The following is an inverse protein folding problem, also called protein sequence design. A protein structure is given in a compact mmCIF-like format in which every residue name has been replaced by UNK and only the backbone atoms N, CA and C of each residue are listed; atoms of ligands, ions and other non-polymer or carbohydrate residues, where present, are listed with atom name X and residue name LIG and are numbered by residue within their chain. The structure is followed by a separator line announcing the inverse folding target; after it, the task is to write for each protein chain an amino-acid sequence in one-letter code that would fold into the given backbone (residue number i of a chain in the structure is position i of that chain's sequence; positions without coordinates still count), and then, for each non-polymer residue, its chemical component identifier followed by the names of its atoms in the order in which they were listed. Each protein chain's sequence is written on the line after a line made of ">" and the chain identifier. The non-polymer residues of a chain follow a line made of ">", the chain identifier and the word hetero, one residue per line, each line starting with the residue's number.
data_IF_870544181989
#
_entry.id   IF_870544181989
#
_cell.length_a   1.000
_cell.length_b   1.000
_cell.length_c   1.000
_cell.angle_alpha   90.00
_cell.angle_beta   90.00
_cell.angle_gamma   90.00
#
_symmetry.space_group_name_H-M   'P 1'
#
loop_
_entity.id
_entity.type
_entity.pdbx_description
1 polymer ?
#
# COMPACT_ATOMS: atom_id res chain seq x y z
N UNK A 1 -57.96 -7.58 8.42
CA UNK A 1 -56.67 -7.73 8.82
C UNK A 1 -55.90 -8.55 7.50
N UNK A 2 -54.91 -7.74 7.18
CA UNK A 2 -53.65 -8.43 6.05
C UNK A 2 -52.62 -7.44 6.07
N UNK A 3 -52.22 -7.28 7.14
CA UNK A 3 -51.26 -6.07 6.97
C UNK A 3 -49.63 -6.80 7.13
N UNK A 4 -49.77 -7.54 6.06
CA UNK A 4 -48.90 -9.03 5.53
C UNK A 4 -47.51 -8.72 4.46
N UNK A 5 -47.67 -7.73 3.26
CA UNK A 5 -46.82 -7.54 2.29
C UNK A 5 -45.88 -6.37 2.35
N UNK A 6 -46.29 -5.52 2.76
CA UNK A 6 -45.50 -4.21 2.76
C UNK A 6 -43.96 -4.16 3.62
N UNK A 7 -44.41 -4.71 4.78
CA UNK A 7 -42.44 -4.69 5.54
C UNK A 7 -41.64 -5.71 4.71
N UNK A 8 -42.04 -6.67 4.06
CA UNK A 8 -41.29 -7.73 3.42
C UNK A 8 -40.40 -7.29 2.24
N UNK A 9 -40.84 -6.22 1.16
CA UNK A 9 -40.91 -5.39 0.50
C UNK A 9 -39.36 -3.95 0.62
N UNK A 10 -40.01 -4.16 2.41
CA UNK A 10 -39.07 -2.82 2.16
C UNK A 10 -37.51 -3.69 2.98
N UNK A 11 -37.67 -4.83 3.54
CA UNK A 11 -36.37 -5.34 3.71
C UNK A 11 -35.64 -6.20 2.41
N UNK A 12 -36.30 -6.36 1.58
CA UNK A 12 -35.89 -7.06 0.66
C UNK A 12 -35.05 -5.56 -0.11
N UNK A 13 -35.62 -4.44 -0.07
CA UNK A 13 -35.15 -3.11 -0.66
C UNK A 13 -33.41 -3.33 -0.02
N UNK A 14 -33.50 -3.45 1.01
CA UNK A 14 -32.76 -3.08 1.97
C UNK A 14 -31.00 -3.79 1.88
N UNK A 15 -31.34 -5.07 1.31
CA UNK A 15 -30.64 -6.35 0.98
C UNK A 15 -29.72 -6.18 -0.37
N UNK A 16 -29.80 -4.70 -1.36
CA UNK A 16 -28.75 -5.20 -2.08
C UNK A 16 -28.03 -3.89 -2.43
N UNK A 17 -28.01 -2.98 -1.90
CA UNK A 17 -26.85 -1.59 -1.28
C UNK A 17 -25.71 -2.62 -1.08
N UNK A 18 -24.99 -2.74 -2.56
CA UNK A 18 -23.82 -3.07 -2.54
C UNK A 18 -23.02 -1.58 -2.32
N UNK A 19 -21.88 -1.66 -1.54
CA UNK A 19 -21.31 -0.73 -1.18
C UNK A 19 -21.06 -0.12 -2.83
N UNK A 20 -20.78 1.07 -2.64
CA UNK A 20 -20.97 2.22 -4.15
C UNK A 20 -18.81 1.97 -4.40
N UNK A 21 -18.40 1.55 -5.12
CA UNK A 21 -17.24 1.20 -4.86
C UNK A 21 -16.20 2.60 -5.44
N UNK A 22 -15.78 3.05 -5.28
CA UNK A 22 -15.53 4.82 -5.68
C UNK A 22 -13.78 4.95 -6.03
N UNK A 23 -13.78 4.96 -7.72
CA UNK A 23 -11.90 4.57 -7.47
C UNK A 23 -11.96 5.62 -8.75
N UNK A 24 -10.97 6.37 -8.63
CA UNK A 24 -10.41 7.44 -9.36
C UNK A 24 -9.17 6.99 -9.76
N UNK A 25 -8.77 6.38 -10.50
CA UNK A 25 -7.70 5.96 -11.17
C UNK A 25 -6.98 6.17 -12.42
N UNK A 26 -5.87 6.83 -12.57
CA UNK A 26 -5.37 7.20 -13.55
C UNK A 26 -4.39 6.90 -13.98
N UNK A 27 -3.87 5.56 -15.17
CA UNK A 27 -3.15 5.02 -15.48
C UNK A 27 -2.52 4.80 -16.84
N UNK A 28 -1.18 5.18 -17.10
CA UNK A 28 -0.63 4.74 -18.28
C UNK A 28 -0.46 3.83 -18.99
N UNK A 29 -0.40 3.46 -20.49
CA UNK A 29 0.10 2.49 -20.79
C UNK A 29 0.84 1.80 -20.25
N UNK A 30 1.21 0.42 -20.76
CA UNK A 30 2.56 -0.60 -20.79
C UNK A 30 2.34 -1.12 -19.14
N UNK A 31 1.08 -0.89 -18.35
CA UNK A 31 1.14 -1.32 -16.81
C UNK A 31 0.75 -2.55 -17.31
N UNK A 32 0.90 -3.65 -16.38
CA UNK A 32 0.20 -5.45 -15.74
C UNK A 32 0.04 -4.05 -14.14
N UNK A 33 -1.72 -4.77 -14.14
CA UNK A 33 -2.42 -4.35 -13.29
C UNK A 33 -3.15 -5.66 -12.65
N UNK A 34 -3.07 -5.97 -11.65
CA UNK A 34 -4.00 -6.80 -10.54
C UNK A 34 -4.95 -5.70 -9.61
N UNK A 35 -5.65 -5.84 -9.18
CA UNK A 35 -6.74 -5.05 -8.14
C UNK A 35 -8.03 -5.25 -8.09
N UNK A 36 -7.44 -5.46 -6.85
CA UNK A 36 -8.95 -6.01 -5.34
C UNK A 36 -8.83 -4.45 -4.56
N UNK A 37 -10.07 -3.50 -4.74
CA UNK A 37 -10.05 -2.22 -4.11
C UNK A 37 -11.57 -1.32 -3.76
N UNK A 38 -12.06 -1.27 -2.69
CA UNK A 38 -13.56 -1.04 -2.54
C UNK A 38 -13.29 1.10 -2.92
N UNK A 39 -12.10 1.50 -2.14
CA UNK A 39 -12.06 2.88 -2.44
C UNK A 39 -10.88 3.01 -3.11
N UNK A 40 -10.93 3.97 -3.96
CA UNK A 40 -9.07 3.87 -4.40
C UNK A 40 -8.96 5.49 -5.30
N UNK A 41 -7.66 6.34 -5.41
CA UNK A 41 -7.30 7.09 -5.68
C UNK A 41 -5.73 7.03 -6.07
N UNK A 42 -5.53 6.72 -7.47
CA UNK A 42 -4.25 6.37 -8.07
C UNK A 42 -3.62 7.01 -9.34
N UNK A 43 -2.63 7.16 -9.25
CA UNK A 43 -2.26 8.04 -10.40
C UNK A 43 -0.75 6.65 -10.66
N UNK A 44 -0.62 6.13 -11.88
CA UNK A 44 0.14 5.22 -12.17
C UNK A 44 0.81 5.31 -13.39
N UNK A 45 1.74 5.77 -13.55
CA UNK A 45 3.15 5.96 -14.83
C UNK A 45 3.11 4.49 -15.67
N UNK A 46 3.77 4.75 -16.58
CA UNK A 46 3.74 3.56 -17.60
C UNK A 46 4.94 2.26 -16.75
N UNK A 47 5.09 1.39 -17.10
CA UNK A 47 6.24 0.26 -17.17
C UNK A 47 5.96 -0.52 -15.99
N UNK A 48 4.60 -0.20 -15.18
CA UNK A 48 4.48 -1.18 -13.85
C UNK A 48 3.99 -2.22 -13.92
N UNK A 49 4.27 -3.08 -12.69
CA UNK A 49 3.88 -4.25 -12.63
C UNK A 49 3.15 -4.44 -11.07
N UNK A 50 2.01 -3.90 -10.88
CA UNK A 50 1.38 -4.08 -9.86
C UNK A 50 0.30 -4.98 -9.42
N UNK A 51 0.31 -5.59 -7.93
CA UNK A 51 -0.64 -6.05 -7.62
C UNK A 51 -1.18 -5.85 -6.53
N UNK A 52 -2.12 -5.24 -5.81
CA UNK A 52 -3.02 -4.34 -4.92
C UNK A 52 -4.20 -4.91 -4.76
N UNK A 53 -4.37 -5.83 -2.90
CA UNK A 53 -5.49 -6.08 -2.56
C UNK A 53 -5.43 -4.96 -1.46
N UNK A 54 -6.69 -4.35 -1.58
CA UNK A 54 -6.81 -3.23 -0.55
C UNK A 54 -7.96 -2.81 0.01
N UNK A 55 -8.74 -2.22 0.74
CA UNK A 55 -10.16 -1.67 1.14
C UNK A 55 -10.11 -0.25 0.78
N UNK A 56 -9.17 0.89 1.24
CA UNK A 56 -8.57 1.88 0.59
C UNK A 56 -7.11 2.46 0.52
N UNK A 57 -7.16 3.48 -0.89
CA UNK A 57 -5.85 3.43 -1.49
C UNK A 57 -5.57 4.86 -1.64
N UNK A 58 -4.59 5.37 -1.88
CA UNK A 58 -4.32 6.87 -2.06
C UNK A 58 -2.48 6.70 -2.60
N UNK A 59 -2.39 6.30 -4.30
CA UNK A 59 -1.25 5.94 -4.46
C UNK A 59 -0.68 7.01 -5.59
N UNK A 60 0.45 7.24 -5.73
CA UNK A 60 1.20 8.27 -6.96
C UNK A 60 2.84 6.72 -7.22
N UNK A 61 2.70 6.38 -8.08
CA UNK A 61 3.49 4.94 -8.90
C UNK A 61 4.22 5.67 -10.03
N UNK A 62 5.09 6.17 -9.64
CA UNK A 62 6.13 6.07 -10.99
C UNK A 62 6.69 5.19 -12.14
N UNK A 63 6.97 5.64 -13.26
CA UNK A 63 7.82 4.27 -14.22
C UNK A 63 8.89 3.23 -13.34
N UNK A 64 8.56 1.98 -14.01
CA UNK A 64 9.36 0.74 -13.87
C UNK A 64 9.75 0.58 -12.31
N UNK A 65 8.26 0.38 -11.86
CA UNK A 65 7.96 -0.23 -10.61
C UNK A 65 7.61 -1.58 -10.52
N UNK A 66 7.70 -2.49 -9.36
CA UNK A 66 7.46 -3.89 -9.11
C UNK A 66 6.59 -3.67 -7.37
N UNK A 67 5.19 -3.63 -7.67
CA UNK A 67 4.81 -3.61 -6.40
C UNK A 67 3.81 -4.74 -6.29
N UNK A 68 3.67 -5.54 -4.83
CA UNK A 68 2.71 -6.05 -4.55
C UNK A 68 2.34 -5.54 -3.10
N UNK A 69 1.33 -5.46 -2.35
CA UNK A 69 0.62 -4.88 -1.71
C UNK A 69 -0.65 -5.61 -1.10
N UNK A 70 -0.78 -5.90 0.13
CA UNK A 70 -1.89 -6.12 0.87
C UNK A 70 -2.25 -5.37 1.62
N UNK A 71 -3.40 -4.35 1.66
CA UNK A 71 -3.21 -3.61 3.01
C UNK A 71 -4.92 -3.42 3.06
N UNK A 72 -5.66 -2.63 4.29
CA UNK A 72 -6.87 -2.06 4.69
C UNK A 72 -6.45 -0.75 4.30
N UNK A 73 -5.64 0.03 5.21
CA UNK A 73 -5.02 1.45 4.46
C UNK A 73 -4.09 1.91 3.87
N UNK A 74 -4.16 2.54 2.83
CA UNK A 74 -3.03 2.59 2.28
C UNK A 74 -2.25 4.42 1.50
N UNK A 75 -1.58 4.99 2.00
CA UNK A 75 -1.39 6.24 1.55
C UNK A 75 0.24 6.04 0.94
N UNK A 76 0.54 5.89 -0.41
CA UNK A 76 1.61 5.82 -1.06
C UNK A 76 2.74 7.01 -2.29
N UNK A 77 3.76 7.09 -2.24
CA UNK A 77 4.57 7.72 -2.75
C UNK A 77 5.75 6.93 -3.13
N UNK A 78 5.58 6.60 -4.49
CA UNK A 78 6.87 5.73 -5.16
C UNK A 78 7.63 5.66 -6.35
N UNK A 79 8.60 6.63 -6.28
CA UNK A 79 9.58 6.69 -7.28
C UNK A 79 9.71 5.88 -8.14
N UNK A 80 10.83 6.15 -8.91
CA UNK A 80 11.37 4.83 -10.43
C UNK A 80 12.06 3.98 -9.87
N UNK A 81 11.92 2.92 -9.84
CA UNK A 81 13.01 1.60 -10.27
C UNK A 81 12.71 0.77 -8.71
N UNK A 82 11.74 1.03 -8.18
CA UNK A 82 11.36 0.23 -6.86
C UNK A 82 11.10 -0.90 -7.01
N UNK A 83 11.20 -1.72 -6.24
CA UNK A 83 10.39 -3.37 -5.71
C UNK A 83 9.82 -3.46 -4.19
N UNK A 84 8.53 -3.67 -4.22
CA UNK A 84 8.27 -3.45 -3.05
C UNK A 84 7.29 -4.44 -2.35
N UNK A 85 7.25 -5.03 -1.68
CA UNK A 85 6.25 -6.57 -1.07
C UNK A 85 6.18 -5.45 0.25
N UNK A 86 4.75 -5.25 0.51
CA UNK A 86 3.94 -5.04 1.74
C UNK A 86 2.77 -5.75 2.42
N UNK A 87 2.89 -5.83 3.52
CA UNK A 87 1.32 -6.48 4.15
C UNK A 87 1.17 -5.36 5.55
N UNK A 88 -0.09 -4.54 5.63
CA UNK A 88 -0.27 -4.01 6.54
C UNK A 88 -1.65 -3.43 6.95
N UNK A 89 -1.98 -3.63 7.90
CA UNK A 89 -3.63 -2.86 7.99
C UNK A 89 -3.23 -1.48 7.57
N UNK A 90 -2.27 -0.46 8.38
CA UNK A 90 -2.24 0.73 7.61
C UNK A 90 -0.59 1.45 7.31
N UNK A 91 -0.75 1.84 6.15
CA UNK A 91 0.73 2.59 6.00
C UNK A 91 0.47 3.58 4.45
N UNK A 92 1.71 4.38 5.60
CA UNK A 92 2.01 5.50 4.77
C UNK A 92 3.46 5.94 4.27
N UNK A 93 3.54 5.67 3.12
CA UNK A 93 5.15 5.57 2.76
C UNK A 93 5.12 6.68 1.62
N UNK A 94 6.60 7.21 1.69
CA UNK A 94 7.91 8.09 0.26
C UNK A 94 9.24 6.93 0.29
N UNK A 95 8.63 6.49 -1.02
CA UNK A 95 9.79 5.36 -1.15
C UNK A 95 10.53 6.52 -2.84
N UNK A 96 12.00 7.23 -2.26
CA UNK A 96 12.67 7.44 -3.35
C UNK A 96 13.19 6.09 -4.13
N UNK A 97 14.34 6.52 -5.45
CA UNK A 97 14.12 5.72 -6.09
C UNK A 97 14.93 4.42 -5.74
N UNK A 98 15.16 3.47 -6.91
CA UNK A 98 16.38 2.33 -6.66
C UNK A 98 16.28 1.45 -5.27
N UNK A 99 14.92 1.16 -4.50
CA UNK A 99 14.65 0.43 -3.18
C UNK A 99 14.19 -0.98 -3.21
N UNK A 100 14.63 -1.66 -2.78
CA UNK A 100 13.66 -3.07 -2.57
C UNK A 100 13.35 -3.13 -1.30
N UNK A 101 12.21 -3.34 -1.17
CA UNK A 101 11.73 -3.36 0.26
C UNK A 101 10.72 -4.59 0.69
N UNK A 102 10.61 -5.22 1.48
CA UNK A 102 9.72 -6.11 2.40
C UNK A 102 9.29 -5.50 3.67
N UNK A 103 7.98 -5.73 3.48
CA UNK A 103 7.65 -5.09 5.15
C UNK A 103 6.56 -6.04 5.16
N UNK A 104 6.66 -6.22 6.75
CA UNK A 104 5.10 -7.15 7.38
C UNK A 104 5.28 -6.03 8.47
N UNK A 105 3.60 -5.49 8.58
CA UNK A 105 3.65 -4.31 9.73
C UNK A 105 2.12 -4.20 9.79
N UNK A 106 1.58 -4.23 11.27
CA UNK A 106 0.44 -3.55 11.01
C UNK A 106 0.28 -2.24 10.69
N UNK A 107 1.09 -1.46 11.27
CA UNK A 107 1.33 -0.13 11.33
C UNK A 107 2.40 0.47 10.94
N UNK A 108 2.63 1.82 9.79
CA UNK A 108 3.50 1.56 8.77
C UNK A 108 3.99 3.18 8.25
N UNK A 109 4.54 4.00 9.09
CA UNK A 109 5.11 5.11 8.15
C UNK A 109 6.80 5.17 7.95
N UNK A 110 6.87 5.42 6.88
CA UNK A 110 8.73 5.31 6.68
C UNK A 110 8.72 6.76 5.07
N UNK A 111 9.71 7.21 5.50
CA UNK A 111 10.40 7.59 4.64
C UNK A 111 11.30 7.05 3.97
N UNK A 112 12.20 6.42 2.74
CA UNK A 112 13.29 5.45 2.13
C UNK A 112 13.89 6.34 0.96
N UNK A 113 14.83 7.09 1.53
CA UNK A 113 15.89 7.50 0.25
C UNK A 113 16.32 6.28 -0.77
N UNK A 114 17.61 6.81 -1.57
CA UNK A 114 17.66 6.02 -2.77
C UNK A 114 18.38 4.90 -2.35
N UNK A 115 18.77 3.94 -3.14
CA UNK A 115 19.54 2.60 -3.15
C UNK A 115 19.66 1.77 -1.85
N UNK A 116 18.10 1.47 -1.27
CA UNK A 116 18.44 0.96 -0.05
C UNK A 116 17.21 -0.51 0.14
N UNK A 117 18.29 -1.40 1.06
CA UNK A 117 17.50 -2.59 0.77
C UNK A 117 16.68 -2.85 2.42
N UNK A 118 15.84 -2.96 2.74
CA UNK A 118 14.89 -3.46 4.09
C UNK A 118 14.65 -4.69 3.74
N UNK A 119 14.32 -5.06 4.93
CA UNK A 119 13.60 -5.93 5.40
C UNK A 119 13.17 -5.82 6.76
N UNK A 120 12.05 -6.05 6.91
CA UNK A 120 11.54 -5.62 8.48
C UNK A 120 10.21 -6.39 8.59
N UNK A 121 9.61 -6.74 10.09
CA UNK A 121 8.97 -7.54 10.78
C UNK A 121 8.39 -6.81 11.90
N UNK A 122 7.35 -6.12 12.10
CA UNK A 122 7.13 -5.26 13.32
C UNK A 122 5.50 -5.13 13.46
N UNK A 123 5.27 -5.36 14.41
CA UNK A 123 3.55 -4.31 14.43
C UNK A 123 3.65 -3.00 13.93
N UNK A 124 4.82 -2.12 14.99
CA UNK A 124 4.97 -0.90 14.69
C UNK A 124 5.97 -0.17 14.26
N UNK A 125 6.08 0.32 12.72
CA UNK A 125 7.24 1.10 12.30
C UNK A 125 7.36 2.19 11.92
N UNK A 126 7.87 3.19 12.91
CA UNK A 126 8.24 4.73 12.07
C UNK A 126 9.67 4.94 11.48
N UNK A 127 9.98 5.26 10.30
CA UNK A 127 11.20 4.92 10.07
C UNK A 127 11.42 6.21 8.63
N UNK A 128 12.97 7.21 9.49
CA UNK A 128 13.34 7.46 8.00
C UNK A 128 15.01 6.43 8.06
N UNK A 129 15.14 6.51 6.82
CA UNK A 129 16.37 5.46 6.37
C UNK A 129 17.15 6.47 5.07
N UNK A 130 17.99 7.12 5.09
CA UNK A 130 18.98 7.61 4.53
C UNK A 130 19.39 7.00 3.08
N UNK A 131 20.19 7.50 2.73
CA UNK A 131 20.77 6.34 1.04
C UNK A 131 21.90 5.41 1.67
N UNK A 132 22.09 4.27 0.70
CA UNK A 132 22.84 2.83 0.79
C UNK A 132 22.80 2.36 1.86
N UNK A 133 21.79 2.12 2.44
CA UNK A 133 21.20 1.31 3.68
C UNK A 133 20.95 -0.10 2.98
N UNK A 134 21.40 -1.02 4.25
CA UNK A 134 21.11 -2.75 4.34
C UNK A 134 20.39 -3.05 6.01
N UNK A 135 19.03 -3.19 5.97
CA UNK A 135 18.48 -3.05 6.81
C UNK A 135 17.74 -4.45 7.32
N UNK A 136 17.80 -5.29 8.04
CA UNK A 136 16.65 -6.38 8.63
C UNK A 136 16.33 -5.87 9.62
N UNK A 137 15.70 -6.01 10.33
CA UNK A 137 14.90 -5.80 11.42
C UNK A 137 13.29 -6.65 11.69
N UNK A 138 13.58 -7.46 12.78
CA UNK A 138 12.27 -8.09 13.31
C UNK A 138 12.12 -7.84 14.73
N UNK A 139 10.87 -7.11 15.27
CA UNK A 139 10.63 -6.29 16.51
C UNK A 139 9.04 -5.83 16.35
N UNK A 140 8.70 -6.31 18.03
CA UNK A 140 7.18 -5.66 18.35
C UNK A 140 6.89 -3.92 17.46
N UNK A 141 8.19 -3.48 18.14
CA UNK A 141 8.02 -1.29 17.91
C UNK A 141 9.26 -1.23 17.29
N UNK A 142 9.17 -0.22 16.08
CA UNK A 142 10.64 0.17 15.48
C UNK A 142 10.51 1.47 15.11
N UNK A 143 10.86 2.53 16.19
CA UNK A 143 11.31 3.57 15.62
C UNK A 143 12.96 3.99 15.31
N UNK A 144 13.26 3.78 14.24
CA UNK A 144 14.89 4.33 13.38
C UNK A 144 15.05 5.47 12.59
N UNK A 145 16.04 6.16 12.84
CA UNK A 145 16.76 7.06 11.79
C UNK A 145 18.02 5.93 11.80
N UNK A 146 18.16 6.06 10.21
CA UNK A 146 19.13 5.38 9.96
C UNK A 146 20.36 5.81 8.89
N UNK A 147 21.48 6.68 9.34
CA UNK A 147 22.33 7.50 8.71
C UNK A 147 22.92 6.87 7.33
N UNK A 148 23.53 7.13 6.60
CA UNK A 148 24.11 6.61 5.29
C UNK A 148 24.72 5.70 5.56
N UNK A 149 25.18 4.37 4.47
CA UNK A 149 25.81 2.92 4.24
C UNK A 149 25.75 2.43 5.32
N UNK A 150 24.77 2.34 6.35
CA UNK A 150 24.85 1.47 7.29
C UNK A 150 24.53 -0.14 6.97
N UNK A 151 25.26 -1.14 7.54
CA UNK A 151 24.79 -2.77 7.34
C UNK A 151 24.02 -3.15 8.87
N UNK A 152 22.71 -3.09 9.10
CA UNK A 152 22.05 -3.63 10.00
C UNK A 152 21.15 -4.84 10.07
N UNK A 153 21.54 -5.60 10.99
CA UNK A 153 20.89 -7.17 10.81
C UNK A 153 20.35 -7.28 12.70
#
# INVERSE_FOLDING_TARGET
>A
MRFGNALYLAVAALAAAAPVEQTNNVVDPHNRLWKDSEESTNVVDPHNRLWKDSEDSVNVVDPHNRLWKDSEDSVNVVDPHNRLWKDSEDSVNVVDPHNRLWKDSEDSVNVVDPHNRLWKDSEESTNVVDPHNRLWKDSEESTNVVDPHNRLW
#
